data_IF_128677756535
#
_entry.id   IF_128677756535
#
_cell.length_a   1.000
_cell.length_b   1.000
_cell.length_c   1.000
_cell.angle_alpha   90.00
_cell.angle_beta   90.00
_cell.angle_gamma   90.00
#
_symmetry.space_group_name_H-M   'P 1'
#
loop_
_entity.id
_entity.type
_entity.pdbx_description
1 polymer ?
#
# COMPACT_ATOMS: atom_id res chain seq x y z
N UNK A 1 -16.28 4.61 11.13
CA UNK A 1 -15.00 4.03 10.95
C UNK A 1 -15.07 2.72 10.77
N UNK A 2 -14.50 1.99 9.63
CA UNK A 2 -14.84 0.55 9.18
C UNK A 2 -13.54 -0.37 10.55
N UNK A 3 -14.25 -1.27 10.77
CA UNK A 3 -13.82 -2.26 11.32
C UNK A 3 -12.99 -3.20 11.28
N UNK A 4 -11.24 -2.79 11.63
CA UNK A 4 -10.21 -3.46 10.20
C UNK A 4 -9.67 -4.59 11.93
N UNK A 5 -9.76 -4.40 12.73
CA UNK A 5 -9.09 -5.66 13.81
C UNK A 5 -9.92 -7.33 13.72
N UNK A 6 -10.84 -7.20 13.03
CA UNK A 6 -11.26 -8.55 12.02
C UNK A 6 -11.30 -8.46 10.97
N UNK A 7 -9.65 -8.91 10.20
CA UNK A 7 -10.26 -8.75 8.56
C UNK A 7 -10.21 -10.23 8.29
N UNK A 8 -10.77 -11.11 8.86
CA UNK A 8 -11.11 -12.49 7.97
C UNK A 8 -12.17 -12.22 7.25
N UNK A 9 -11.88 -12.75 5.89
CA UNK A 9 -13.12 -12.83 4.85
C UNK A 9 -12.56 -11.55 4.07
N UNK A 10 -11.49 -10.47 4.69
CA UNK A 10 -11.56 -9.37 3.33
C UNK A 10 -11.40 -9.75 2.30
N UNK A 11 -10.96 -10.99 1.29
CA UNK A 11 -10.99 -11.65 -0.07
C UNK A 11 -12.01 -11.46 -0.55
N UNK A 12 -13.11 -11.96 0.17
CA UNK A 12 -14.37 -12.56 -0.39
C UNK A 12 -15.29 -11.13 -0.23
N UNK A 13 -15.02 -10.49 0.74
CA UNK A 13 -15.32 -8.83 0.63
C UNK A 13 -14.70 -8.35 -0.66
N UNK A 14 -13.58 -8.14 -1.39
CA UNK A 14 -12.92 -7.68 -2.14
C UNK A 14 -13.43 -8.46 -3.38
N UNK A 15 -13.63 -9.56 -3.42
CA UNK A 15 -13.95 -10.09 -4.74
C UNK A 15 -15.51 -9.72 -4.89
N UNK A 16 -16.31 -9.41 -4.05
CA UNK A 16 -17.58 -9.08 -4.01
C UNK A 16 -17.82 -7.69 -4.94
N UNK A 17 -17.02 -7.02 -3.98
CA UNK A 17 -17.23 -5.98 -4.41
C UNK A 17 -16.85 -5.61 -5.80
N UNK A 18 -15.55 -5.76 -6.13
CA UNK A 18 -15.34 -5.66 -7.79
C UNK A 18 -15.84 -6.52 -8.75
N UNK A 19 -16.86 -7.08 -8.37
CA UNK A 19 -17.79 -8.18 -9.00
C UNK A 19 -19.21 -6.84 -9.53
N UNK A 20 -19.41 -5.80 -8.59
CA UNK A 20 -20.57 -5.23 -8.77
C UNK A 20 -20.09 -4.19 -9.12
N UNK A 21 -21.48 -3.47 -9.50
CA UNK A 21 -21.44 -2.27 -10.69
C UNK A 21 -20.67 -1.47 -9.94
N UNK A 22 -20.56 -0.67 -9.01
CA UNK A 22 -20.15 -0.16 -7.79
C UNK A 22 -18.89 -0.56 -7.73
N UNK A 23 -18.37 -1.19 -7.35
CA UNK A 23 -16.92 -1.62 -7.17
C UNK A 23 -15.89 -1.44 -8.68
N UNK A 24 -16.54 -1.96 -9.98
CA UNK A 24 -15.97 -1.03 -11.40
C UNK A 24 -15.81 -0.02 -11.46
N UNK A 25 -16.83 0.64 -11.32
CA UNK A 25 -16.71 2.37 -11.00
C UNK A 25 -15.74 3.08 -9.96
N UNK A 26 -16.08 2.29 -9.65
CA UNK A 26 -14.36 2.73 -8.06
C UNK A 26 -13.37 2.28 -8.62
N UNK A 27 -13.14 1.23 -9.24
CA UNK A 27 -11.42 1.21 -9.43
C UNK A 27 -11.37 1.83 -10.58
N UNK A 28 -12.19 2.07 -11.74
CA UNK A 28 -12.07 2.80 -12.72
C UNK A 28 -11.86 4.59 -12.90
N UNK A 29 -12.10 4.59 -11.55
CA UNK A 29 -12.85 6.37 -11.67
C UNK A 29 -11.54 7.09 -12.02
N UNK A 30 -10.07 6.44 -11.12
CA UNK A 30 -8.90 7.07 -11.04
C UNK A 30 -8.30 6.15 -11.84
N UNK A 31 -8.27 5.04 -12.48
CA UNK A 31 -6.94 4.10 -13.22
C UNK A 31 -6.32 5.14 -14.07
N UNK A 32 -4.86 4.27 -14.42
CA UNK A 32 -4.33 5.15 -15.06
C UNK A 32 -4.64 5.59 -17.19
N UNK A 33 -4.75 6.71 -16.96
CA UNK A 33 -5.69 6.87 -18.42
C UNK A 33 -6.89 7.72 -18.21
N UNK A 34 -7.78 7.46 -17.38
CA UNK A 34 -8.89 8.10 -16.68
C UNK A 34 -8.40 9.72 -16.94
N UNK A 35 -7.78 10.58 -17.17
CA UNK A 35 -7.23 11.74 -16.80
C UNK A 35 -7.86 12.25 -15.57
N UNK A 36 -8.10 11.68 -14.72
CA UNK A 36 -8.12 12.29 -13.69
C UNK A 36 -6.95 12.22 -12.60
N UNK A 37 -7.13 13.11 -11.57
CA UNK A 37 -6.24 13.11 -10.50
C UNK A 37 -7.06 13.00 -9.01
N UNK A 38 -6.45 11.23 -8.33
CA UNK A 38 -6.91 10.99 -7.50
C UNK A 38 -7.24 12.23 -6.21
N UNK A 39 -7.78 12.55 -5.01
CA UNK A 39 -7.52 13.28 -3.89
C UNK A 39 -6.17 12.57 -2.93
N UNK A 40 -5.58 13.33 -2.48
CA UNK A 40 -4.77 12.73 -2.06
C UNK A 40 -5.29 12.04 -0.49
N UNK A 41 -4.36 11.40 -0.20
CA UNK A 41 -4.86 9.85 1.08
C UNK A 41 -4.76 10.99 2.42
N UNK A 42 -5.56 10.75 3.37
CA UNK A 42 -5.06 11.16 4.86
C UNK A 42 -3.78 10.58 5.04
N UNK A 43 -2.80 11.25 5.72
CA UNK A 43 -1.69 10.71 6.27
C UNK A 43 -1.82 9.55 7.51
N UNK A 44 -3.34 9.74 7.90
CA UNK A 44 -3.97 8.95 9.30
C UNK A 44 -3.92 7.39 8.49
N UNK A 45 -4.76 7.55 7.57
CA UNK A 45 -5.12 6.52 6.68
C UNK A 45 -4.01 5.79 5.75
N UNK A 46 -2.65 6.67 5.53
CA UNK A 46 -1.65 5.73 5.26
C UNK A 46 -1.37 5.23 6.96
N UNK A 47 -1.33 5.60 7.46
CA UNK A 47 -0.57 5.14 8.90
C UNK A 47 -1.55 4.00 9.22
N UNK A 48 -3.04 3.92 9.16
CA UNK A 48 -3.29 2.87 9.68
C UNK A 48 -3.05 1.67 8.46
N UNK A 49 -3.57 1.77 7.19
CA UNK A 49 -2.74 0.87 6.24
C UNK A 49 -1.35 0.40 6.96
N UNK A 50 -0.37 1.15 7.03
CA UNK A 50 0.95 0.83 7.12
C UNK A 50 0.88 -0.48 8.36
N UNK A 51 0.16 0.26 9.59
CA UNK A 51 -0.13 -0.70 10.60
C UNK A 51 -0.51 -1.80 10.23
N UNK A 52 -1.73 -1.81 10.04
CA UNK A 52 -2.28 -3.47 9.34
C UNK A 52 -1.47 -4.15 8.70
N UNK A 53 -1.13 -4.16 7.53
CA UNK A 53 0.57 -4.85 7.22
C UNK A 53 1.45 -5.23 8.24
N UNK A 54 2.07 -4.62 9.10
CA UNK A 54 2.64 -5.11 10.84
C UNK A 54 1.94 -5.76 11.36
N UNK A 55 0.50 -5.78 11.23
CA UNK A 55 0.13 -6.49 12.80
C UNK A 55 -0.41 -7.87 12.23
N UNK A 56 -0.93 -8.09 10.68
CA UNK A 56 -1.70 -9.01 10.43
C UNK A 56 -1.03 -10.25 9.74
N UNK A 57 -0.84 -11.02 10.32
CA UNK A 57 0.37 -12.02 10.23
C UNK A 57 0.27 -12.64 8.30
N UNK A 58 -0.60 -12.67 7.88
CA UNK A 58 -0.73 -13.38 6.43
C UNK A 58 -0.06 -12.05 5.60
N UNK A 59 -0.74 -10.86 5.99
CA UNK A 59 0.20 -9.74 5.44
C UNK A 59 1.66 -9.35 5.61
N UNK A 60 1.94 -9.50 6.67
CA UNK A 60 3.02 -9.14 7.15
C UNK A 60 3.72 -10.02 6.66
N UNK A 61 4.07 -11.45 5.90
CA UNK A 61 4.31 -12.21 5.58
C UNK A 61 4.79 -12.19 4.20
N UNK A 62 3.82 -11.27 3.38
CA UNK A 62 3.78 -11.03 2.11
C UNK A 62 4.35 -10.13 2.19
N UNK A 63 4.39 -9.09 3.00
CA UNK A 63 5.58 -7.80 3.24
C UNK A 63 6.95 -8.21 3.43
N UNK A 64 7.37 -9.15 3.86
CA UNK A 64 8.50 -9.92 4.19
C UNK A 64 8.98 -10.37 3.08
N UNK A 65 8.19 -10.43 2.12
CA UNK A 65 8.39 -11.59 1.20
C UNK A 65 8.93 -10.34 0.01
N UNK A 66 8.22 -8.55 -0.14
CA UNK A 66 8.25 -8.57 -0.67
C UNK A 66 9.45 -7.25 -0.43
N UNK A 67 9.75 -7.10 1.02
CA UNK A 67 11.17 -6.69 1.14
C UNK A 67 12.60 -7.20 0.74
N UNK A 68 12.13 -8.82 0.93
CA UNK A 68 13.34 -9.64 0.23
C UNK A 68 13.33 -9.07 -1.08
N UNK A 69 12.52 -9.38 -1.64
CA UNK A 69 12.89 -9.23 -3.37
C UNK A 69 12.80 -7.68 -3.62
N UNK A 70 12.57 -6.67 -2.64
CA UNK A 70 13.50 -5.44 -3.10
C UNK A 70 15.00 -5.58 -3.02
N UNK A 71 15.66 -6.24 -2.45
CA UNK A 71 16.75 -6.75 -1.51
C UNK A 71 17.61 -7.69 -2.82
N UNK A 72 16.68 -8.39 -3.15
CA UNK A 72 17.63 -9.11 -4.38
C UNK A 72 17.67 -8.01 -5.66
N UNK A 73 16.54 -7.39 -6.12
CA UNK A 73 16.92 -6.24 -7.16
C UNK A 73 18.00 -4.98 -6.97
N UNK A 74 18.37 -4.84 -6.03
CA UNK A 74 18.97 -4.07 -5.10
C UNK A 74 20.09 -4.33 -5.42
N UNK A 75 20.73 -5.80 -5.25
CA UNK A 75 21.79 -6.41 -5.17
C UNK A 75 22.37 -6.90 -6.36
N UNK A 76 21.18 -6.62 -7.15
CA UNK A 76 20.76 -7.40 -9.37
C UNK A 76 20.68 -6.62 -9.76
N UNK A 77 21.73 -5.42 -9.90
CA UNK A 77 20.70 -4.41 -10.86
C UNK A 77 20.19 -4.77 -12.18
N UNK A 78 20.93 -5.79 -12.86
CA UNK A 78 20.64 -6.72 -14.19
C UNK A 78 19.71 -7.93 -14.05
N UNK A 79 18.85 -7.83 -12.66
CA UNK A 79 18.11 -9.06 -12.31
C UNK A 79 16.78 -8.65 -13.01
N UNK A 80 16.08 -8.77 -14.50
CA UNK A 80 14.92 -8.14 -14.86
C UNK A 80 14.39 -9.57 -15.67
N UNK A 81 12.91 -9.40 -15.89
CA UNK A 81 11.78 -10.69 -16.45
C UNK A 81 12.68 -11.71 -17.41
N UNK A 82 13.39 -11.63 -17.96
CA UNK A 82 13.87 -12.15 -18.90
C UNK A 82 15.29 -12.81 -18.34
N UNK A 83 15.88 -12.47 -16.98
CA UNK A 83 16.83 -13.42 -16.31
C UNK A 83 16.02 -14.98 -16.05
N UNK A 84 16.49 -16.56 -15.90
CA UNK A 84 16.06 -17.57 -15.96
C UNK A 84 15.46 -17.65 -14.73
N UNK A 85 16.09 -17.34 -13.92
CA UNK A 85 15.80 -17.48 -12.05
C UNK A 85 14.85 -16.14 -11.82
N UNK A 86 14.03 -15.05 -12.65
CA UNK A 86 13.50 -13.95 -12.55
C UNK A 86 12.21 -14.35 -11.29
N UNK A 87 11.33 -15.41 -12.16
CA UNK A 87 10.24 -15.62 -11.83
C UNK A 87 9.84 -17.07 -10.94
N UNK A 88 10.91 -17.24 -10.82
CA UNK A 88 11.12 -18.67 -9.41
C UNK A 88 11.45 -17.63 -8.27
N UNK A 89 12.07 -16.68 -8.40
CA UNK A 89 12.47 -15.63 -7.11
C UNK A 89 11.44 -14.96 -6.84
N UNK A 90 10.51 -13.94 -7.45
CA UNK A 90 9.52 -13.37 -7.79
C UNK A 90 8.60 -13.71 -6.82
N UNK A 91 8.21 -13.37 -5.82
CA UNK A 91 7.23 -13.53 -4.68
C UNK A 91 5.83 -13.13 -5.19
N UNK A 92 5.38 -13.75 -6.33
CA UNK A 92 4.05 -13.11 -7.33
C UNK A 92 2.80 -12.89 -6.59
N UNK A 93 2.47 -14.15 -6.04
CA UNK A 93 1.62 -14.14 -4.96
C UNK A 93 1.50 -13.78 -3.63
N UNK A 94 2.58 -13.28 -3.41
CA UNK A 94 2.57 -12.35 -1.92
C UNK A 94 2.54 -10.75 -2.45
N UNK A 95 2.48 -10.40 -4.14
CA UNK A 95 2.54 -9.07 -4.77
C UNK A 95 1.28 -8.70 -4.58
N UNK A 96 0.54 -9.85 -5.31
CA UNK A 96 -1.11 -10.11 -5.26
C UNK A 96 -1.79 -10.28 -3.82
N UNK A 97 -1.31 -10.39 -3.14
CA UNK A 97 -1.96 -10.40 -1.67
C UNK A 97 -1.98 -9.58 -0.62
N UNK A 98 -0.80 -8.31 -1.69
CA UNK A 98 -0.85 -6.88 -0.71
C UNK A 98 -1.66 -6.17 -1.27
N UNK A 99 -1.57 -6.28 -3.21
CA UNK A 99 -2.36 -5.50 -3.59
C UNK A 99 -3.98 -5.45 -3.40
N UNK A 100 -4.24 -6.65 -3.55
CA UNK A 100 -5.88 -6.68 -2.74
C UNK A 100 -6.08 -6.28 -1.87
N UNK A 101 -4.56 -6.39 -0.83
CA UNK A 101 -5.28 -6.01 0.27
C UNK A 101 -5.23 -4.59 0.75
N UNK A 102 -4.53 -4.00 0.22
CA UNK A 102 -4.30 -2.10 -0.59
C UNK A 102 -5.87 -2.01 -0.79
N UNK A 103 -6.17 -2.53 -1.95
CA UNK A 103 -7.43 -2.42 -2.75
C UNK A 103 -8.82 -2.81 -1.97
N UNK A 104 -8.53 -3.77 -0.94
CA UNK A 104 -9.66 -3.76 -0.04
C UNK A 104 -9.46 -2.28 1.31
N UNK A 105 -8.83 -2.62 1.85
CA UNK A 105 -8.40 -1.12 2.57
C UNK A 105 -9.32 0.05 2.02
N UNK A 106 -9.05 0.46 1.01
CA UNK A 106 -9.03 1.27 0.44
C UNK A 106 -10.99 1.85 0.45
N UNK A 107 -11.49 0.66 -0.47
CA UNK A 107 -12.99 0.93 -0.57
C UNK A 107 -13.69 0.68 0.56
N UNK A 108 -13.02 -0.27 2.10
CA UNK A 108 -14.24 -0.44 3.24
C UNK A 108 -13.43 1.41 4.18
N UNK A 109 -12.47 1.79 3.76
CA UNK A 109 -12.04 3.21 4.21
C UNK A 109 -13.17 4.14 3.71
N UNK A 110 -13.56 3.96 2.42
CA UNK A 110 -14.25 4.84 2.08
C UNK A 110 -13.22 6.15 1.00
N UNK A 111 -12.05 5.93 0.48
CA UNK A 111 -11.24 6.26 -0.21
C UNK A 111 -10.89 6.21 -1.30
N UNK A 112 -10.48 7.35 -2.19
CA UNK A 112 -10.52 7.23 -3.29
C UNK A 112 -9.26 6.40 -4.06
N UNK A 113 -9.92 5.30 -5.01
CA UNK A 113 -8.81 4.59 -4.75
C UNK A 113 -7.77 5.24 -5.80
N UNK A 114 -6.12 4.96 -5.32
CA UNK A 114 -4.82 5.76 -5.82
C UNK A 114 -4.16 4.97 -5.56
N UNK A 115 -3.61 4.00 -6.33
CA UNK A 115 -2.47 3.52 -6.20
C UNK A 115 -1.15 3.51 -5.79
N UNK A 116 -1.30 4.52 -6.39
CA UNK A 116 0.28 5.65 -5.44
C UNK A 116 0.22 5.93 -4.54
N UNK A 117 -0.84 6.37 -3.76
CA UNK A 117 -0.96 6.80 -2.21
C UNK A 117 -0.95 5.80 -1.89
N UNK A 118 -1.01 4.24 -1.68
CA UNK A 118 -1.69 2.88 -1.08
C UNK A 118 -0.17 2.47 -0.74
N UNK A 119 0.53 2.22 -2.02
CA UNK A 119 1.96 2.59 -2.31
C UNK A 119 3.05 2.85 -1.56
N UNK A 120 2.46 3.71 -1.56
CA UNK A 120 3.72 4.83 -0.39
C UNK A 120 3.17 4.66 1.19
N UNK A 121 1.94 3.95 1.84
CA UNK A 121 1.90 3.54 2.87
C UNK A 121 2.41 2.07 3.12
N UNK A 122 2.48 1.19 2.18
CA UNK A 122 3.08 -0.38 1.83
C UNK A 122 4.91 0.09 2.22
N UNK A 123 5.15 1.50 1.67
CA UNK A 123 6.36 1.75 1.89
C UNK A 123 7.50 2.17 3.37
N UNK A 124 6.28 2.91 3.74
CA UNK A 124 6.14 3.31 5.44
C UNK A 124 6.08 1.70 6.17
N UNK A 125 5.48 1.02 5.79
CA UNK A 125 5.68 -0.48 6.97
C UNK A 125 7.07 -0.84 6.44
N UNK A 126 7.08 -0.59 5.07
CA UNK A 126 8.41 -1.53 4.78
C UNK A 126 10.09 -0.97 5.12
N UNK A 127 10.14 0.78 5.71
CA UNK A 127 10.55 1.14 6.28
C UNK A 127 11.20 0.91 7.80
N UNK A 128 9.68 0.47 8.44
CA UNK A 128 9.35 0.47 9.54
C UNK A 128 10.45 -1.01 10.44
N UNK A 129 9.48 -1.67 9.31
CA UNK A 129 10.31 -3.69 8.90
C UNK A 129 12.01 -3.61 9.33
N UNK A 130 12.29 -2.67 8.33
CA UNK A 130 14.15 -2.36 7.80
C UNK A 130 14.52 -1.91 9.13
N UNK A 131 13.67 -1.23 10.33
CA UNK A 131 13.99 0.09 10.94
C UNK A 131 15.28 0.50 10.33
N UNK A 132 14.41 1.44 9.31
CA UNK A 132 14.94 2.73 8.79
C UNK A 132 14.01 4.08 9.33
N UNK A 133 13.16 3.27 9.45
CA UNK A 133 12.38 4.62 10.44
C UNK A 133 12.42 3.86 11.87
N UNK A 134 12.08 4.74 13.14
CA UNK A 134 11.68 3.82 14.67
C UNK A 134 10.49 3.56 14.87
N UNK A 135 9.39 4.23 14.52
CA UNK A 135 8.26 3.86 14.36
C UNK A 135 7.19 4.15 13.45
N UNK A 136 5.62 3.97 12.81
CA UNK A 136 4.88 4.94 12.09
C UNK A 136 4.53 5.90 12.45
N UNK A 137 4.66 6.31 13.81
CA UNK A 137 3.76 7.26 14.48
C UNK A 137 4.97 8.55 15.06
N UNK A 138 6.01 8.05 14.89
CA UNK A 138 7.59 9.00 14.89
C UNK A 138 7.42 10.13 14.41
N UNK A 139 8.18 10.96 14.50
CA UNK A 139 8.24 12.54 14.06
C UNK A 139 8.99 12.36 12.84
N UNK A 140 10.04 11.53 12.40
CA UNK A 140 10.82 10.91 11.35
C UNK A 140 10.17 10.16 10.89
N UNK A 141 9.09 9.56 10.84
CA UNK A 141 8.01 9.21 9.90
C UNK A 141 7.27 9.95 9.14
N UNK A 142 6.25 11.01 9.99
CA UNK A 142 5.88 12.06 9.29
C UNK A 142 7.01 13.39 8.72
N UNK A 143 7.85 13.23 8.99
CA UNK A 143 9.06 14.22 8.52
C UNK A 143 9.23 13.54 6.88
N UNK A 144 9.78 12.09 7.04
CA UNK A 144 9.84 11.65 5.73
C UNK A 144 8.40 11.88 5.05
N UNK A 145 7.90 11.32 5.43
CA UNK A 145 6.24 11.47 4.24
C UNK A 145 6.30 12.94 3.89
N UNK A 146 6.75 13.86 4.45
CA UNK A 146 6.09 14.89 4.18
C UNK A 146 7.20 15.40 2.75
N UNK A 147 8.60 14.75 3.32
CA UNK A 147 9.71 15.54 2.51
C UNK A 147 8.95 14.41 1.41
N UNK A 148 9.26 13.56 1.19
CA UNK A 148 9.13 12.50 0.31
C UNK A 148 7.97 11.65 -0.28
N UNK A 149 7.01 12.17 0.03
CA UNK A 149 5.41 11.86 -0.05
C UNK A 149 4.05 13.21 0.02
N UNK A 150 4.74 14.11 -0.06
CA UNK A 150 3.88 15.12 -0.15
C UNK A 150 2.83 15.19 -1.13
N UNK A 151 3.10 14.57 -2.68
CA UNK A 151 1.88 14.59 -3.73
C UNK A 151 0.98 13.83 -3.50
N UNK A 152 1.23 12.50 -2.36
CA UNK A 152 0.11 11.23 -2.00
C UNK A 152 -0.36 11.95 -0.82
N UNK A 153 0.12 12.10 0.44
CA UNK A 153 -0.91 12.33 1.48
C UNK A 153 -1.12 13.75 1.48
N UNK A 154 -2.38 13.85 2.50
CA UNK A 154 -3.06 14.92 2.98
C UNK A 154 -2.73 14.97 4.49
N UNK A 155 -2.23 16.03 5.40
CA UNK A 155 -1.52 16.35 6.75
C UNK A 155 -2.73 16.84 7.54
N UNK A 156 -2.77 16.76 8.45
CA UNK A 156 -3.56 17.56 9.40
C UNK A 156 -2.77 18.58 10.02
N UNK A 157 -2.57 20.07 9.11
CA UNK A 157 -2.20 20.87 10.20
C UNK A 157 -1.73 21.89 8.78
N UNK A 158 -2.09 22.82 9.27
CA UNK A 158 -2.30 24.17 8.48
C UNK A 158 -1.33 24.21 6.73
N UNK A 159 -1.70 24.39 5.82
CA UNK A 159 -0.92 24.83 4.71
C UNK A 159 -0.27 26.36 5.18
N UNK A 160 0.93 26.00 4.85
CA UNK A 160 2.31 27.31 5.17
C UNK A 160 1.43 28.18 4.13
N UNK A 161 1.05 29.50 4.82
CA UNK A 161 1.09 30.53 3.94
C UNK A 161 1.57 30.66 3.08
#
# INVERSE_FOLDING_TARGET
MADFDDITGWRDELKAFRQSDEGKAYFEEYEIGSGKIAPKMPFENALELAGLMLRHQEIYQALLKGIEWNRILEERPNFFHDHPDYWDLNPVESHETRNDFMDWYAFKSGLPYDDGALHMAEILAKMVERKELPALRSPQAEAYARSDFEIFFEFDGKQSE
#
